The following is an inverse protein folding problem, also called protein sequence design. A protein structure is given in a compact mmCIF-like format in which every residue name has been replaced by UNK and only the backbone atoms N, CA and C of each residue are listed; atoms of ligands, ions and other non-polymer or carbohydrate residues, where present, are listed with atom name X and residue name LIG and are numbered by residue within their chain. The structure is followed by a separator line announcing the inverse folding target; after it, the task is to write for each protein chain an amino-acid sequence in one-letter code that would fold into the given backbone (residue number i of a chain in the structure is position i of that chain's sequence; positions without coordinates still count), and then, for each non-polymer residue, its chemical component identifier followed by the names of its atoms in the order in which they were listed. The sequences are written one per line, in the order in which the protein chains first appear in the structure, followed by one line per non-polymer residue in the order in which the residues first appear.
data_IF_764577577093
#
_entry.id   IF_764577577093
#
_cell.length_a   1.000
_cell.length_b   1.000
_cell.length_c   1.000
_cell.angle_alpha   90.00
_cell.angle_beta   90.00
_cell.angle_gamma   90.00
#
_symmetry.space_group_name_H-M   'P 1'
#
loop_
_entity.id
_entity.type
_entity.pdbx_description
1 polymer ?
#
# COMPACT_ATOMS: atom_id res chain seq x y z
N UNK A 1 8.26 -7.44 49.69
CA UNK A 1 7.29 -9.17 49.49
C UNK A 1 6.12 -8.29 49.83
N UNK A 2 4.89 -8.69 48.51
CA UNK A 2 3.69 -7.98 49.10
C UNK A 2 2.87 -9.24 48.25
N UNK A 3 1.97 -10.49 49.10
CA UNK A 3 1.23 -10.98 48.67
C UNK A 3 -0.50 -10.82 48.68
N UNK A 4 -1.21 -10.68 47.12
CA UNK A 4 -2.56 -10.39 46.98
C UNK A 4 -3.20 -11.83 47.11
N UNK A 5 -4.14 -12.26 47.39
CA UNK A 5 -4.88 -13.62 47.57
C UNK A 5 -5.49 -13.68 46.28
N UNK A 6 -5.95 -15.40 45.91
CA UNK A 6 -6.69 -14.98 44.50
C UNK A 6 -8.11 -15.04 44.61
N UNK A 7 -8.43 -14.20 43.60
CA UNK A 7 -9.70 -14.33 43.52
C UNK A 7 -10.18 -15.39 42.44
N UNK A 8 -11.12 -16.75 42.88
CA UNK A 8 -11.90 -17.86 42.26
C UNK A 8 -12.62 -16.76 41.64
N UNK A 9 -12.95 -17.23 40.24
CA UNK A 9 -14.25 -17.14 39.51
C UNK A 9 -14.73 -18.52 38.70
N UNK A 10 -15.48 -18.85 39.65
CA UNK A 10 -16.17 -20.18 38.72
C UNK A 10 -17.12 -19.98 37.76
N UNK A 11 -16.60 -19.92 36.42
CA UNK A 11 -17.71 -19.99 35.51
C UNK A 11 -17.88 -22.05 35.38
N UNK A 12 -18.96 -22.08 35.05
CA UNK A 12 -19.65 -23.36 35.15
C UNK A 12 -20.22 -23.10 33.42
N UNK A 13 -19.60 -24.18 32.89
CA UNK A 13 -19.97 -24.40 31.22
C UNK A 13 -20.88 -26.04 30.93
N UNK A 14 -21.72 -26.33 30.38
CA UNK A 14 -21.94 -27.36 30.41
C UNK A 14 -21.77 -28.08 29.77
N UNK A 15 -21.90 -29.15 29.77
CA UNK A 15 -20.85 -30.73 29.09
C UNK A 15 -21.75 -30.87 28.04
N UNK A 16 -21.13 -30.89 26.91
CA UNK A 16 -21.58 -31.64 25.82
C UNK A 16 -20.16 -31.72 25.00
N UNK A 17 -20.16 -33.18 23.78
CA UNK A 17 -19.37 -33.45 23.19
C UNK A 17 -17.75 -33.44 23.14
N UNK A 18 -17.41 -34.17 24.69
CA UNK A 18 -16.13 -35.06 24.02
C UNK A 18 -16.52 -36.12 22.87
N UNK A 19 -15.64 -36.53 22.29
CA UNK A 19 -15.02 -37.59 21.92
C UNK A 19 -14.07 -37.66 20.76
N UNK A 20 -12.98 -38.29 20.56
CA UNK A 20 -12.64 -39.38 19.57
C UNK A 20 -12.57 -38.65 18.14
N UNK A 21 -11.12 -39.29 17.12
CA UNK A 21 -10.21 -40.19 17.22
C UNK A 21 -8.85 -39.51 17.31
N UNK A 22 -7.88 -40.97 17.67
CA UNK A 22 -6.23 -40.53 17.91
C UNK A 22 -5.39 -41.77 16.79
N UNK A 23 -4.23 -41.46 16.68
CA UNK A 23 -3.13 -42.62 15.98
C UNK A 23 -3.82 -42.25 14.47
N UNK A 24 -2.39 -42.35 13.44
CA UNK A 24 -1.21 -43.48 13.45
C UNK A 24 -0.26 -42.56 12.84
N UNK A 25 0.89 -43.18 13.97
CA UNK A 25 2.31 -43.33 13.26
C UNK A 25 3.00 -43.25 11.76
N UNK A 26 4.48 -42.95 11.32
CA UNK A 26 5.43 -43.06 11.69
C UNK A 26 6.56 -43.02 10.42
N UNK A 27 7.95 -42.57 10.78
CA UNK A 27 9.07 -42.79 9.90
C UNK A 27 9.88 -41.77 9.17
N UNK A 28 10.97 -41.35 9.35
CA UNK A 28 12.23 -41.27 8.61
C UNK A 28 12.75 -42.36 7.96
N UNK A 29 13.68 -42.54 7.59
CA UNK A 29 14.98 -41.19 7.23
C UNK A 29 16.05 -41.18 6.04
N UNK A 30 16.90 -40.14 6.01
CA UNK A 30 18.21 -40.28 5.20
C UNK A 30 18.39 -40.12 3.80
N UNK A 31 19.07 -39.81 3.28
CA UNK A 31 20.96 -39.69 3.27
C UNK A 31 21.16 -38.33 2.65
N UNK A 32 22.44 -38.06 2.92
CA UNK A 32 23.90 -37.40 1.79
C UNK A 32 23.64 -36.08 0.89
N UNK A 33 24.74 -35.35 1.03
CA UNK A 33 26.05 -35.25 1.62
C UNK A 33 26.72 -33.98 0.08
N UNK A 34 27.77 -33.39 0.89
CA UNK A 34 28.83 -32.90 0.30
C UNK A 34 28.64 -32.09 -0.90
N UNK A 35 29.37 -30.62 -1.36
CA UNK A 35 30.82 -30.57 -1.28
C UNK A 35 31.21 -29.23 -0.91
N UNK A 36 32.32 -28.88 -0.57
CA UNK A 36 33.12 -27.77 -0.47
C UNK A 36 33.59 -26.21 -1.48
N UNK A 37 34.18 -25.60 -1.09
CA UNK A 37 35.10 -24.79 -1.96
C UNK A 37 34.43 -23.67 -3.49
N UNK A 38 34.39 -22.45 -2.94
CA UNK A 38 35.39 -21.34 -2.76
C UNK A 38 35.08 -19.72 -3.12
N UNK A 39 36.16 -19.46 -2.41
CA UNK A 39 36.15 -17.36 -3.05
C UNK A 39 38.13 -17.49 -2.73
N UNK A 40 38.30 -16.19 -3.32
CA UNK A 40 38.04 -15.06 -4.40
C UNK A 40 38.90 -14.61 -5.11
N UNK A 41 38.60 -13.64 -5.57
CA UNK A 41 39.65 -12.73 -6.70
C UNK A 41 39.42 -11.33 -6.24
N UNK A 42 40.37 -10.46 -5.70
CA UNK A 42 40.40 -9.27 -5.29
C UNK A 42 40.19 -8.38 -7.10
N UNK A 43 40.30 -7.64 -7.03
CA UNK A 43 41.34 -5.66 -7.43
C UNK A 43 40.65 -4.53 -7.20
N UNK A 44 41.28 -3.54 -6.56
CA UNK A 44 41.90 -2.58 -6.62
C UNK A 44 41.36 -1.38 -7.29
N UNK A 45 40.70 0.04 -7.11
CA UNK A 45 40.71 1.10 -7.79
C UNK A 45 40.76 2.34 -7.26
N UNK A 46 41.35 3.44 -7.27
CA UNK A 46 41.39 4.72 -6.28
C UNK A 46 40.94 5.92 -6.67
N UNK A 47 40.40 6.79 -6.27
CA UNK A 47 40.62 8.01 -6.69
C UNK A 47 39.81 8.91 -7.58
N UNK A 48 39.32 10.09 -7.42
CA UNK A 48 40.30 11.17 -6.52
C UNK A 48 39.14 12.30 -6.23
N UNK A 49 39.61 13.31 -5.49
CA UNK A 49 38.22 14.17 -4.90
C UNK A 49 38.60 15.50 -6.02
N UNK A 50 37.29 16.46 -6.08
CA UNK A 50 37.80 18.07 -5.73
C UNK A 50 36.07 18.44 -5.69
N UNK A 51 36.53 19.76 -4.68
CA UNK A 51 35.76 19.78 -3.98
C UNK A 51 35.00 21.09 -4.66
N UNK A 52 33.87 22.19 -4.49
CA UNK A 52 33.47 23.54 -4.74
C UNK A 52 32.37 24.12 -4.04
N UNK A 53 32.79 24.58 -2.97
CA UNK A 53 31.59 25.34 -2.49
C UNK A 53 30.88 26.57 -3.58
N UNK A 54 29.69 26.36 -3.26
CA UNK A 54 29.17 27.73 -3.25
C UNK A 54 27.88 28.06 -2.53
N UNK A 55 27.62 28.98 -1.77
CA UNK A 55 26.92 29.16 -0.36
C UNK A 55 25.91 30.13 -0.97
N UNK A 56 24.79 29.77 -1.11
CA UNK A 56 22.99 30.58 -1.48
C UNK A 56 22.24 30.03 -1.00
N UNK A 57 21.50 29.97 0.49
CA UNK A 57 20.31 30.45 0.87
C UNK A 57 19.22 29.77 0.92
N UNK A 58 19.16 28.58 1.57
CA UNK A 58 18.23 27.70 1.14
C UNK A 58 16.66 27.90 1.83
N UNK A 59 15.61 28.19 0.70
CA UNK A 59 14.40 28.33 1.12
C UNK A 59 14.04 27.07 0.18
N UNK A 60 14.29 25.77 1.21
CA UNK A 60 14.12 24.08 1.00
C UNK A 60 12.62 23.80 0.21
N UNK A 61 12.59 23.81 -1.11
CA UNK A 61 11.50 23.01 -1.33
C UNK A 61 12.35 21.95 -1.93
N UNK A 62 12.32 21.15 -1.02
CA UNK A 62 12.38 19.68 -0.96
C UNK A 62 11.97 18.78 -2.36
N UNK A 63 12.67 18.97 -3.73
CA UNK A 63 12.84 18.13 -4.88
C UNK A 63 12.41 16.53 -4.12
N UNK A 64 10.90 15.57 -4.63
CA UNK A 64 11.62 13.79 -5.04
C UNK A 64 12.72 13.54 -5.35
N UNK A 65 13.65 12.52 -4.68
CA UNK A 65 15.07 12.37 -5.32
C UNK A 65 14.91 12.18 -7.00
N UNK A 66 16.10 12.72 -7.62
CA UNK A 66 16.23 12.49 -9.05
C UNK A 66 15.73 11.15 -9.77
N UNK A 67 14.99 10.47 -10.63
CA UNK A 67 14.91 9.61 -10.80
C UNK A 67 16.08 9.24 -11.88
N UNK A 68 16.93 8.82 -12.03
CA UNK A 68 18.05 8.18 -13.12
C UNK A 68 17.35 7.37 -13.92
N UNK A 69 17.23 7.83 -15.32
CA UNK A 69 16.56 7.20 -16.20
C UNK A 69 17.52 5.75 -16.39
N UNK A 70 17.45 4.57 -16.24
CA UNK A 70 18.38 3.58 -16.47
C UNK A 70 17.53 3.03 -17.81
N UNK A 71 18.45 3.11 -19.14
CA UNK A 71 18.08 2.25 -20.25
C UNK A 71 17.36 0.79 -20.23
N UNK A 72 16.15 1.15 -20.54
CA UNK A 72 15.58 -0.60 -20.01
C UNK A 72 15.86 -1.18 -22.03
N UNK A 73 16.63 -1.91 -21.31
CA UNK A 73 16.76 -3.02 -22.17
C UNK A 73 17.61 -4.72 -21.28
N UNK A 74 16.67 -5.41 -21.33
CA UNK A 74 15.84 -6.39 -21.60
C UNK A 74 14.42 -6.89 -21.52
N UNK A 75 14.01 -7.59 -22.49
CA UNK A 75 12.25 -7.90 -23.02
C UNK A 75 11.93 -9.30 -23.31
N UNK A 76 11.50 -10.31 -21.99
CA UNK A 76 11.29 -11.28 -22.18
C UNK A 76 9.70 -11.80 -20.74
N UNK A 77 8.88 -11.25 -20.48
CA UNK A 77 7.32 -12.19 -20.21
C UNK A 77 6.46 -11.05 -20.68
N UNK A 78 4.97 -11.56 -21.24
CA UNK A 78 4.26 -10.55 -21.82
C UNK A 78 3.49 -9.92 -20.82
N UNK A 79 3.17 -8.71 -21.19
CA UNK A 79 2.47 -7.23 -20.76
C UNK A 79 3.98 -7.11 -19.77
N UNK A 80 3.92 -5.81 -19.32
CA UNK A 80 5.05 -5.31 -18.08
C UNK A 80 4.31 -5.83 -16.96
N UNK A 81 5.40 -6.48 -16.19
CA UNK A 81 4.47 -7.23 -14.91
C UNK A 81 5.17 -5.75 -14.12
N UNK A 82 4.95 -5.80 -13.12
CA UNK A 82 5.10 -3.96 -12.27
C UNK A 82 6.11 -3.96 -11.61
N UNK A 83 6.83 -5.53 -11.67
CA UNK A 83 8.42 -5.40 -11.04
C UNK A 83 9.24 -4.39 -11.78
N UNK A 84 8.78 -4.02 -13.44
CA UNK A 84 9.77 -2.98 -14.26
C UNK A 84 9.51 -1.40 -13.59
N UNK A 85 8.34 -1.04 -12.40
CA UNK A 85 8.08 0.16 -12.40
C UNK A 85 8.88 0.32 -10.97
N UNK A 86 9.17 -0.65 -10.39
CA UNK A 86 10.50 -0.20 -9.07
C UNK A 86 11.90 -0.36 -9.44
N UNK A 87 12.08 -0.69 -10.89
CA UNK A 87 13.39 0.11 -11.42
C UNK A 87 13.66 1.49 -11.58
N UNK A 88 12.08 2.08 -11.83
CA UNK A 88 12.31 3.95 -12.05
C UNK A 88 12.11 4.29 -10.62
N UNK A 89 12.64 3.51 -9.41
CA UNK A 89 12.63 4.44 -8.21
C UNK A 89 13.98 4.24 -7.69
N UNK A 90 14.77 5.49 -7.77
CA UNK A 90 16.30 5.47 -6.28
C UNK A 90 15.61 4.87 -5.10
N UNK A 91 16.25 4.05 -5.14
CA UNK A 91 16.43 3.25 -3.77
C UNK A 91 17.27 3.41 -2.70
N UNK A 92 17.40 3.80 -1.89
CA UNK A 92 18.35 4.22 -1.33
C UNK A 92 18.68 3.77 -0.01
N UNK A 93 20.28 3.59 0.67
CA UNK A 93 19.79 2.44 1.72
C UNK A 93 19.75 3.27 3.13
N UNK A 94 19.09 2.73 4.10
CA UNK A 94 18.05 3.45 5.28
C UNK A 94 16.97 4.12 4.88
N UNK A 95 16.58 3.79 3.97
CA UNK A 95 15.30 4.31 3.59
C UNK A 95 13.85 3.86 4.31
N UNK A 96 12.97 4.56 4.62
CA UNK A 96 11.53 3.81 5.13
C UNK A 96 10.44 4.39 4.23
N UNK A 97 10.09 2.73 3.93
CA UNK A 97 8.91 2.65 3.04
C UNK A 97 7.53 2.43 3.33
N UNK A 98 6.37 3.30 2.79
CA UNK A 98 4.97 2.58 2.59
C UNK A 98 4.99 1.89 1.86
N UNK A 99 4.51 0.72 2.47
CA UNK A 99 3.84 -0.50 1.42
C UNK A 99 2.41 -0.89 1.27
N UNK A 100 1.89 -0.38 0.21
CA UNK A 100 0.56 -0.56 -0.15
C UNK A 100 -0.07 -1.66 -0.22
N UNK A 101 -1.58 -1.97 -0.91
CA UNK A 101 -2.08 -3.15 -0.56
C UNK A 101 -2.57 -3.66 -2.23
N UNK A 102 -2.94 -4.33 -1.99
CA UNK A 102 -3.54 -5.34 -3.73
C UNK A 102 -3.02 -6.01 -4.24
N UNK A 103 -3.29 -6.63 -5.48
CA UNK A 103 -2.42 -6.93 -6.37
C UNK A 103 -1.43 -6.38 -7.09
N UNK A 104 -1.34 -5.54 -7.68
CA UNK A 104 -0.11 -4.50 -8.29
C UNK A 104 0.77 -4.50 -7.30
N UNK A 105 0.58 -4.51 -5.87
CA UNK A 105 1.90 -4.42 -4.82
C UNK A 105 2.22 -5.40 -4.80
N UNK A 106 1.78 -6.81 -4.68
CA UNK A 106 2.49 -8.38 -4.95
C UNK A 106 3.46 -7.80 -5.82
N UNK A 107 3.56 -8.11 -6.99
CA UNK A 107 5.03 -7.95 -7.59
C UNK A 107 5.84 -6.33 -8.13
N UNK A 108 5.50 -5.48 -6.93
CA UNK A 108 5.92 -4.78 -6.50
C UNK A 108 6.62 -5.01 -5.10
N UNK A 109 6.61 -5.63 -4.38
CA UNK A 109 7.28 -5.75 -3.27
C UNK A 109 8.47 -7.26 -3.44
N UNK A 110 8.08 -7.77 -4.26
CA UNK A 110 8.81 -8.99 -5.04
C UNK A 110 10.23 -8.50 -5.69
N UNK A 111 10.31 -7.36 -6.94
CA UNK A 111 11.11 -6.47 -6.99
C UNK A 111 11.74 -5.57 -5.71
N UNK A 112 11.42 -5.31 -4.90
CA UNK A 112 12.07 -4.98 -3.75
C UNK A 112 13.01 -5.37 -3.12
N UNK A 113 11.92 -6.67 -2.68
CA UNK A 113 13.29 -7.25 -2.17
C UNK A 113 14.29 -8.27 -2.74
N UNK A 114 14.21 -8.43 -4.30
CA UNK A 114 15.29 -8.73 -5.27
C UNK A 114 16.41 -7.89 -4.92
N UNK A 115 15.93 -6.28 -5.18
CA UNK A 115 17.10 -4.90 -5.04
C UNK A 115 17.60 -5.31 -3.59
N UNK A 116 17.06 -5.20 -2.78
CA UNK A 116 17.16 -5.06 -1.28
C UNK A 116 18.43 -5.95 -1.03
N UNK A 117 18.40 -7.30 -1.67
CA UNK A 117 18.99 -8.34 -1.56
C UNK A 117 20.27 -8.26 -2.43
N UNK A 118 20.13 -7.82 -3.89
CA UNK A 118 20.99 -7.56 -5.21
C UNK A 118 21.91 -6.71 -4.73
N UNK A 119 21.67 -5.50 -4.57
CA UNK A 119 22.01 -4.41 -4.02
C UNK A 119 22.78 -3.88 -2.56
N UNK A 120 22.28 -4.87 -1.64
CA UNK A 120 22.56 -5.38 0.00
C UNK A 120 22.30 -4.00 0.72
N UNK A 121 21.26 -3.68 0.11
CA UNK A 121 20.10 -2.37 1.11
C UNK A 121 19.32 -2.60 2.18
N UNK A 122 19.67 -1.73 3.35
CA UNK A 122 18.81 -2.00 4.31
C UNK A 122 17.22 -0.80 4.21
N UNK A 123 16.42 -1.80 3.96
CA UNK A 123 14.80 -0.96 3.98
C UNK A 123 13.89 -1.25 5.04
N UNK A 124 13.38 -0.12 5.63
CA UNK A 124 12.65 -0.49 6.63
C UNK A 124 10.76 -0.52 5.72
N UNK A 125 9.63 -0.82 5.93
CA UNK A 125 9.01 -1.52 5.88
C UNK A 125 7.61 -1.38 6.62
N UNK A 126 6.77 0.24 6.14
CA UNK A 126 5.80 -0.14 7.13
C UNK A 126 4.02 -0.28 5.89
N UNK A 127 3.50 -1.20 6.64
CA UNK A 127 2.74 -1.83 5.68
C UNK A 127 1.13 -0.66 6.06
N UNK A 128 0.20 -1.05 4.89
CA UNK A 128 -1.25 -0.30 4.63
C UNK A 128 -2.27 -1.13 5.06
N UNK A 129 -1.91 -2.72 5.37
CA UNK A 129 -2.86 -3.62 5.57
C UNK A 129 -2.16 -5.01 5.82
N UNK A 130 -3.16 -5.93 6.93
CA UNK A 130 -2.83 -7.19 6.80
C UNK A 130 -2.01 -7.63 5.80
N UNK A 131 -2.59 -7.51 4.31
CA UNK A 131 -1.91 -8.24 3.15
C UNK A 131 -0.62 -7.66 2.87
N UNK A 132 -0.49 -6.27 3.08
CA UNK A 132 1.13 -5.67 2.61
C UNK A 132 2.02 -6.65 3.82
N UNK A 133 1.30 -6.53 5.35
CA UNK A 133 2.26 -6.78 6.32
C UNK A 133 2.59 -8.11 6.05
N UNK A 134 1.61 -9.40 5.61
CA UNK A 134 2.34 -10.73 5.11
C UNK A 134 3.27 -10.70 4.21
N UNK A 135 3.20 -9.61 2.87
CA UNK A 135 3.61 -9.37 2.00
C UNK A 135 5.18 -8.98 2.29
N UNK A 136 5.25 -8.28 2.90
CA UNK A 136 6.84 -7.66 3.80
C UNK A 136 7.36 -8.99 4.25
N UNK A 137 6.90 -9.57 5.14
CA UNK A 137 7.58 -10.64 5.89
C UNK A 137 8.03 -11.86 4.69
N UNK A 138 6.95 -12.15 4.11
CA UNK A 138 7.18 -13.81 3.17
C UNK A 138 8.58 -13.11 2.34
N UNK A 139 9.05 -11.98 2.08
CA UNK A 139 9.77 -11.78 1.12
C UNK A 139 11.29 -11.43 1.88
N UNK A 140 10.98 -11.45 3.11
CA UNK A 140 12.14 -11.05 4.00
C UNK A 140 12.47 -9.74 4.46
N UNK A 141 11.74 -8.56 4.05
CA UNK A 141 11.89 -7.39 4.58
C UNK A 141 12.17 -7.07 5.55
N UNK A 142 12.27 -5.50 6.09
CA UNK A 142 12.45 -5.07 7.32
C UNK A 142 10.92 -4.45 7.94
N UNK A 143 10.17 -5.09 8.85
CA UNK A 143 8.56 -4.56 9.04
C UNK A 143 8.93 -3.70 10.31
N UNK A 144 8.07 -2.62 10.04
CA UNK A 144 8.10 -1.37 11.47
C UNK A 144 6.76 -1.14 11.22
N UNK A 145 6.30 0.25 12.03
CA UNK A 145 5.23 0.61 12.32
C UNK A 145 5.52 2.29 12.47
N UNK A 146 4.57 2.73 12.47
CA UNK A 146 4.32 4.22 12.76
C UNK A 146 5.01 4.98 13.76
N UNK A 147 4.30 4.20 14.86
CA UNK A 147 5.71 4.33 16.42
C UNK A 147 6.57 4.42 16.12
N UNK A 148 7.18 3.84 15.80
CA UNK A 148 8.67 3.69 15.37
C UNK A 148 9.02 4.76 14.09
N UNK A 149 8.56 4.99 13.14
CA UNK A 149 9.01 5.44 12.00
C UNK A 149 7.69 6.58 11.10
N UNK A 150 7.63 7.59 12.37
CA UNK A 150 6.48 8.37 11.75
C UNK A 150 6.22 9.41 10.94
N UNK A 151 7.47 9.34 9.94
CA UNK A 151 7.84 10.01 8.67
C UNK A 151 8.36 9.15 7.59
N UNK A 152 8.12 8.46 6.48
CA UNK A 152 8.54 8.00 5.70
C UNK A 152 9.08 8.70 4.43
N UNK A 153 10.51 7.99 4.03
CA UNK A 153 11.03 8.50 2.57
C UNK A 153 9.55 8.84 1.45
N UNK A 154 9.48 7.49 1.10
CA UNK A 154 8.79 7.14 -0.01
C UNK A 154 7.33 6.22 0.46
N UNK A 155 6.00 6.48 -0.32
CA UNK A 155 4.99 5.64 0.19
C UNK A 155 4.66 4.58 -1.74
N UNK A 156 4.54 3.83 -1.36
CA UNK A 156 4.26 2.72 -2.92
C UNK A 156 2.92 2.32 -2.84
N UNK A 157 2.13 2.86 -3.69
CA UNK A 157 0.65 1.53 -3.54
C UNK A 157 0.04 2.04 -4.93
N UNK A 158 -0.96 0.67 -5.17
CA UNK A 158 -2.06 0.70 -6.08
C UNK A 158 -3.07 2.11 -5.69
N UNK A 159 -3.58 2.03 -7.34
CA UNK A 159 -5.04 3.04 -7.27
C UNK A 159 -5.88 1.63 -7.82
N UNK A 160 -7.30 2.15 -7.60
CA UNK A 160 -7.94 1.60 -8.31
C UNK A 160 -8.60 2.36 -9.63
N UNK A 161 -8.24 3.73 -9.34
CA UNK A 161 -8.36 4.54 -10.84
C UNK A 161 -7.69 6.61 -10.59
N UNK A 162 -7.09 6.76 -11.77
CA UNK A 162 -6.23 8.07 -11.63
C UNK A 162 -6.88 8.69 -12.59
N UNK A 163 -7.27 9.83 -12.19
CA UNK A 163 -7.14 10.97 -13.08
C UNK A 163 -6.22 11.21 -14.09
N UNK A 164 -6.46 12.65 -15.07
CA UNK A 164 -5.43 13.66 -15.34
C UNK A 164 -4.79 14.97 -14.23
N UNK A 165 -5.40 14.74 -13.46
CA UNK A 165 -4.65 15.92 -12.70
C UNK A 165 -3.85 15.19 -11.06
N UNK A 166 -3.90 13.68 -11.16
CA UNK A 166 -3.35 12.63 -10.67
C UNK A 166 -4.01 12.44 -9.36
N UNK A 167 -5.27 12.69 -9.01
CA UNK A 167 -6.21 12.07 -7.79
C UNK A 167 -6.45 11.13 -8.40
N UNK A 168 -6.88 10.01 -7.05
CA UNK A 168 -7.02 8.60 -7.21
C UNK A 168 -8.52 8.27 -6.85
N UNK A 169 -8.48 7.43 -7.15
CA UNK A 169 -9.48 6.17 -6.42
C UNK A 169 -8.81 5.01 -5.54
N UNK A 170 -9.20 4.95 -4.34
CA UNK A 170 -8.78 3.82 -3.70
C UNK A 170 -9.91 3.54 -2.95
N UNK A 171 -9.21 2.03 -2.01
CA UNK A 171 -10.18 1.37 -1.32
C UNK A 171 -10.81 0.28 -1.75
N UNK A 172 -10.71 -0.22 -2.89
CA UNK A 172 -11.74 -1.27 -3.46
C UNK A 172 -11.07 -2.34 -2.88
N UNK A 173 -9.68 -2.65 -2.49
CA UNK A 173 -9.04 -3.59 -1.63
C UNK A 173 -9.95 -3.17 0.09
N UNK A 174 -10.34 -2.37 0.56
CA UNK A 174 -10.80 -1.89 1.73
C UNK A 174 -9.70 -1.36 2.98
N UNK A 175 -8.98 -1.06 2.08
CA UNK A 175 -7.48 -0.65 3.58
C UNK A 175 -7.19 1.15 3.54
N UNK A 176 -8.38 1.83 2.65
CA UNK A 176 -8.40 3.14 2.74
C UNK A 176 -7.27 3.82 3.82
N UNK A 177 -8.04 3.72 4.66
CA UNK A 177 -7.10 4.40 6.14
C UNK A 177 -6.15 4.17 6.22
N UNK A 178 -5.54 3.31 6.38
CA UNK A 178 -4.27 2.93 6.60
C UNK A 178 -3.39 3.44 5.52
N UNK A 179 -3.94 2.74 4.02
CA UNK A 179 -3.56 3.41 2.93
C UNK A 179 -3.62 5.14 2.83
N UNK A 180 -4.13 5.64 3.15
CA UNK A 180 -4.00 7.25 3.37
C UNK A 180 -3.22 7.84 4.07
N UNK A 181 -3.21 7.16 5.48
CA UNK A 181 -2.32 7.35 7.11
C UNK A 181 -0.66 7.31 6.18
N UNK A 182 -0.63 6.13 5.79
CA UNK A 182 0.88 5.45 5.20
C UNK A 182 1.89 6.92 4.23
N UNK A 183 0.42 6.80 3.23
CA UNK A 183 0.81 7.62 1.71
C UNK A 183 0.96 9.27 2.51
N UNK A 184 0.45 10.16 3.14
CA UNK A 184 0.26 10.83 4.13
C UNK A 184 1.04 11.84 5.09
N UNK A 185 2.15 10.47 4.98
CA UNK A 185 3.22 10.81 6.26
C UNK A 185 4.73 10.51 5.21
N UNK A 186 4.63 10.47 3.87
CA UNK A 186 5.55 9.75 3.33
C UNK A 186 5.55 11.23 2.28
N UNK A 187 7.33 11.45 2.60
CA UNK A 187 7.73 13.06 1.46
C UNK A 187 7.65 12.79 0.49
N UNK A 188 7.38 11.34 -0.80
CA UNK A 188 6.86 11.03 -2.21
C UNK A 188 5.87 10.28 -1.92
N UNK A 189 4.83 10.41 -2.59
CA UNK A 189 4.08 9.10 -2.65
C UNK A 189 3.98 9.12 -4.22
N UNK A 190 4.05 7.37 -4.88
CA UNK A 190 4.51 6.98 -5.77
C UNK A 190 3.45 5.84 -6.15
N UNK A 191 2.62 6.14 -7.12
CA UNK A 191 1.41 4.90 -7.55
C UNK A 191 2.02 4.35 -8.73
N UNK A 192 1.53 2.86 -8.68
CA UNK A 192 1.54 1.94 -9.85
C UNK A 192 0.54 1.19 -9.96
N UNK A 193 0.10 1.20 -11.14
CA UNK A 193 -1.26 1.32 -12.23
C UNK A 193 -0.89 0.21 -13.45
N UNK A 194 -1.77 -0.26 -14.00
CA UNK A 194 -2.23 -1.14 -15.31
C UNK A 194 -2.76 -0.30 -15.82
N UNK A 195 -2.82 0.11 -17.37
CA UNK A 195 -3.24 1.06 -18.16
C UNK A 195 -5.01 1.06 -17.83
N UNK A 196 -5.48 0.21 -17.72
CA UNK A 196 -7.05 0.15 -17.55
C UNK A 196 -7.54 1.09 -15.83
N UNK A 197 -7.03 1.72 -15.28
CA UNK A 197 -6.96 2.43 -13.99
C UNK A 197 -6.16 3.77 -14.77
N UNK A 198 -6.13 4.00 -16.18
CA UNK A 198 -5.66 5.40 -16.33
C UNK A 198 -6.86 6.35 -17.20
N UNK A 199 -7.60 7.53 -16.49
CA UNK A 199 -8.82 7.75 -16.79
C UNK A 199 -8.32 9.35 -17.29
N UNK A 200 -9.16 10.17 -17.84
CA UNK A 200 -9.55 11.46 -17.96
C UNK A 200 -9.91 12.43 -16.40
N UNK A 201 -11.31 11.44 -16.13
CA UNK A 201 -11.69 12.09 -15.37
C UNK A 201 -12.54 10.18 -14.15
N UNK A 202 -12.53 11.04 -12.60
CA UNK A 202 -12.05 9.87 -11.83
C UNK A 202 -14.29 9.76 -12.13
N UNK A 203 -14.40 8.09 -12.57
CA UNK A 203 -15.33 7.31 -12.93
C UNK A 203 -15.34 7.11 -14.18
N UNK A 204 -14.15 7.01 -15.04
CA UNK A 204 -14.59 6.35 -16.41
C UNK A 204 -14.21 5.26 -16.10
N UNK A 205 -13.67 4.43 -15.43
CA UNK A 205 -13.88 3.15 -15.62
C UNK A 205 -13.62 2.30 -14.08
N UNK A 206 -13.67 2.97 -13.19
CA UNK A 206 -13.98 2.58 -11.71
C UNK A 206 -15.90 2.93 -11.52
N UNK A 207 -16.43 2.03 -12.21
CA UNK A 207 -18.28 1.82 -11.70
C UNK A 207 -18.61 1.66 -10.16
N UNK A 208 -17.94 1.21 -9.46
CA UNK A 208 -18.54 0.93 -8.46
C UNK A 208 -18.42 1.46 -7.42
N UNK A 209 -17.75 2.69 -7.33
CA UNK A 209 -18.17 4.20 -6.61
C UNK A 209 -16.99 4.02 -5.75
N UNK A 210 -16.94 5.60 -5.26
CA UNK A 210 -16.14 6.00 -4.24
C UNK A 210 -16.24 5.03 -2.77
N UNK A 211 -15.19 4.09 -2.41
CA UNK A 211 -15.03 3.54 -0.92
C UNK A 211 -14.86 4.71 -0.23
N UNK A 212 -15.86 4.56 0.99
CA UNK A 212 -15.96 5.43 2.09
C UNK A 212 -16.08 5.05 3.28
N UNK A 213 -14.63 4.80 4.24
CA UNK A 213 -15.33 4.00 5.76
C UNK A 213 -15.67 5.03 6.63
N UNK A 214 -16.66 3.90 7.05
CA UNK A 214 -17.71 4.64 8.39
C UNK A 214 -17.60 3.76 9.54
N UNK A 215 -18.40 4.22 10.46
CA UNK A 215 -18.29 4.06 11.86
C UNK A 215 -19.53 3.32 11.59
N UNK A 216 -19.90 1.68 12.54
CA UNK A 216 -20.40 0.74 12.01
C UNK A 216 -21.94 1.29 12.14
N UNK A 217 -22.25 2.13 13.40
CA UNK A 217 -23.85 2.53 13.68
C UNK A 217 -24.07 4.12 13.10
N UNK A 218 -23.39 4.38 11.86
CA UNK A 218 -23.42 5.69 11.26
C UNK A 218 -23.87 5.03 9.81
N UNK A 219 -23.41 4.03 9.13
CA UNK A 219 -23.71 3.73 7.90
C UNK A 219 -25.10 4.55 7.27
N UNK A 220 -26.19 4.13 7.79
CA UNK A 220 -27.61 4.70 7.59
C UNK A 220 -27.71 6.36 7.34
N UNK A 221 -27.76 6.89 7.82
CA UNK A 221 -27.44 8.41 8.36
C UNK A 221 -26.05 8.85 7.37
N UNK A 222 -24.98 8.44 7.30
CA UNK A 222 -24.07 8.91 6.30
C UNK A 222 -24.52 8.56 4.60
N UNK A 223 -24.98 7.46 4.47
CA UNK A 223 -25.42 7.04 3.34
C UNK A 223 -26.83 7.87 2.75
N UNK A 224 -27.64 8.48 3.73
CA UNK A 224 -28.56 9.14 2.97
C UNK A 224 -28.20 10.40 3.19
N UNK A 225 -27.17 10.86 3.85
CA UNK A 225 -26.47 12.51 3.82
C UNK A 225 -25.68 12.50 2.70
N UNK A 226 -24.71 11.34 2.03
CA UNK A 226 -24.46 11.35 0.78
C UNK A 226 -24.92 11.63 -0.21
N UNK A 227 -25.88 11.26 -0.98
CA UNK A 227 -27.08 10.79 -1.88
C UNK A 227 -27.88 12.22 -0.98
N UNK A 228 -28.07 12.67 -0.80
CA UNK A 228 -29.24 13.95 -0.34
C UNK A 228 -28.15 15.41 -0.51
N UNK A 229 -26.45 15.32 -0.35
CA UNK A 229 -26.09 16.88 -0.75
C UNK A 229 -25.51 16.16 -1.87
N UNK A 230 -24.73 15.42 -2.52
CA UNK A 230 -23.97 15.07 -3.45
C UNK A 230 -24.54 14.28 -5.03
N UNK A 231 -25.71 13.57 -4.83
CA UNK A 231 -26.38 12.78 -5.41
C UNK A 231 -25.92 11.45 -5.31
N UNK A 232 -26.30 10.45 -6.65
CA UNK A 232 -26.07 8.80 -6.49
C UNK A 232 -26.38 8.26 -5.91
N UNK A 233 -25.92 7.16 -5.15
CA UNK A 233 -26.59 6.19 -4.40
C UNK A 233 -25.32 5.85 -3.53
N UNK A 234 -25.11 5.62 -2.45
CA UNK A 234 -24.17 5.32 -0.84
C UNK A 234 -24.43 3.73 -0.51
N UNK A 235 -24.40 3.04 -1.10
CA UNK A 235 -24.57 1.29 -1.29
C UNK A 235 -23.47 0.62 -0.23
N UNK A 236 -24.10 0.20 0.77
CA UNK A 236 -23.17 -0.92 1.94
C UNK A 236 -22.65 -2.10 1.11
N UNK A 237 -21.23 -1.66 1.60
CA UNK A 237 -20.33 -2.89 0.79
C UNK A 237 -20.57 -4.39 1.24
N UNK A 238 -21.50 -5.49 0.67
CA UNK A 238 -21.62 -6.76 1.33
C UNK A 238 -19.98 -7.35 1.05
N UNK A 239 -19.73 -8.53 1.95
CA UNK A 239 -18.60 -9.14 1.96
C UNK A 239 -18.81 -11.05 0.99
N UNK A 240 -18.04 -11.08 0.52
CA UNK A 240 -18.26 -12.25 -0.54
C UNK A 240 -17.92 -13.40 0.67
N UNK A 241 -16.90 -13.13 1.67
CA UNK A 241 -16.53 -14.60 2.64
C UNK A 241 -16.41 -14.75 3.23
N UNK A 242 -17.82 -13.92 3.67
CA UNK A 242 -18.37 -13.62 5.30
C UNK A 242 -19.96 -13.26 4.64
N UNK A 243 -20.61 -13.89 5.98
CA UNK A 243 -21.97 -13.17 6.31
C UNK A 243 -22.02 -11.88 6.53
N UNK A 244 -23.27 -11.08 5.99
CA UNK A 244 -23.12 -9.24 6.62
C UNK A 244 -22.02 -8.68 5.47
N UNK A 245 -21.94 -7.00 5.83
CA UNK A 245 -21.09 -6.47 5.55
C UNK A 245 -19.57 -6.75 5.65
N UNK A 246 -18.90 -6.07 4.93
CA UNK A 246 -17.08 -6.15 4.92
C UNK A 246 -16.96 -4.96 6.42
N UNK A 247 -15.94 -5.66 7.18
CA UNK A 247 -15.43 -5.10 8.40
C UNK A 247 -14.15 -5.01 7.75
N UNK A 248 -13.36 -2.92 7.49
CA UNK A 248 -12.33 -3.40 7.90
C UNK A 248 -11.32 -3.40 8.60
N UNK A 249 -9.71 -3.49 8.12
CA UNK A 249 -8.66 -3.94 9.54
C UNK A 249 -8.96 -2.86 10.90
N UNK A 250 -9.80 -1.59 10.58
CA UNK A 250 -9.96 -0.75 11.99
C UNK A 250 -11.35 -1.09 12.70
N UNK A 251 -12.06 -2.33 12.03
CA UNK A 251 -13.32 -2.48 12.36
C UNK A 251 -14.82 -1.69 11.91
N UNK A 252 -14.62 -0.89 10.75
CA UNK A 252 -15.43 -0.26 10.10
C UNK A 252 -16.55 -0.79 9.24
N UNK A 253 -17.11 -0.20 8.82
CA UNK A 253 -17.69 -0.67 7.34
C UNK A 253 -17.31 0.35 6.39
N UNK A 254 -17.61 -0.10 4.59
CA UNK A 254 -17.42 0.69 4.05
C UNK A 254 -18.67 0.74 3.27
N UNK A 255 -19.27 2.27 2.95
CA UNK A 255 -20.23 2.50 1.54
C UNK A 255 -19.44 2.56 0.58
N UNK A 256 -20.24 2.42 -0.52
CA UNK A 256 -19.75 2.76 -2.13
C UNK A 256 -20.42 3.88 -2.77
N UNK A 257 -20.10 4.39 -2.83
CA UNK A 257 -20.64 5.87 -3.16
C UNK A 257 -20.69 5.78 -4.53
N UNK A 258 -21.06 5.39 -5.56
CA UNK A 258 -21.99 5.71 -6.78
C UNK A 258 -22.05 7.41 -7.24
N UNK A 259 -21.41 8.05 -7.56
CA UNK A 259 -21.85 9.09 -7.97
C UNK A 259 -22.08 9.58 -9.55
N UNK A 260 -23.11 10.45 -9.80
CA UNK A 260 -23.49 10.25 -11.02
C UNK A 260 -23.28 11.39 -11.94
N UNK A 261 -22.24 12.78 -11.35
CA UNK A 261 -22.32 13.54 -12.17
C UNK A 261 -20.39 13.51 -12.30
N UNK A 262 -19.72 13.98 -12.54
CA UNK A 262 -18.60 15.04 -11.90
C UNK A 262 -17.94 15.99 -11.40
N UNK A 263 -17.74 16.07 -9.94
CA UNK A 263 -17.28 17.12 -9.22
C UNK A 263 -16.23 17.68 -8.78
N UNK A 264 -15.94 19.16 -8.09
CA UNK A 264 -14.47 18.87 -7.75
C UNK A 264 -14.23 18.25 -7.07
N UNK A 265 -13.54 17.65 -7.16
CA UNK A 265 -12.82 16.15 -6.15
C UNK A 265 -12.10 16.62 -4.72
N UNK A 266 -11.84 17.76 -5.01
CA UNK A 266 -11.18 18.63 -3.34
C UNK A 266 -12.43 19.06 -2.47
N UNK A 267 -13.39 19.79 -3.14
CA UNK A 267 -14.67 20.00 -1.91
C UNK A 267 -15.22 18.96 -1.51
N UNK A 268 -15.69 17.68 -2.49
CA UNK A 268 -16.39 16.89 -2.07
C UNK A 268 -16.00 15.80 -0.92
N UNK A 269 -14.50 15.69 -1.13
CA UNK A 269 -13.46 15.03 -0.24
C UNK A 269 -13.55 15.95 0.93
N UNK A 270 -13.22 16.94 1.05
CA UNK A 270 -13.05 18.03 2.11
C UNK A 270 -15.14 17.34 3.37
N UNK A 271 -15.80 17.85 2.21
CA UNK A 271 -17.04 18.30 2.60
C UNK A 271 -17.80 16.36 3.10
N UNK A 272 -17.51 15.75 2.38
CA UNK A 272 -17.53 14.32 2.79
C UNK A 272 -17.06 13.70 3.94
N UNK A 273 -15.70 13.96 4.08
CA UNK A 273 -14.81 13.39 5.27
C UNK A 273 -15.52 14.51 6.78
N UNK A 274 -15.98 15.57 6.38
CA UNK A 274 -16.80 16.33 7.91
C UNK A 274 -18.24 15.97 7.87
N UNK A 275 -18.34 14.83 7.55
CA UNK A 275 -19.58 14.19 7.90
C UNK A 275 -19.27 13.44 9.21
N UNK A 276 -20.28 13.47 10.45
CA UNK A 276 -20.17 12.72 11.38
C UNK A 276 -20.76 11.10 11.06
N UNK A 277 -19.46 10.86 11.39
CA UNK A 277 -19.45 9.15 11.14
C UNK A 277 -18.51 8.34 9.93
N UNK A 278 -17.91 9.56 9.62
CA UNK A 278 -16.82 9.36 8.18
C UNK A 278 -15.66 8.94 8.80
N UNK A 279 -15.27 8.11 8.21
CA UNK A 279 -13.81 7.61 8.79
C UNK A 279 -12.72 8.53 8.15
N UNK A 280 -12.88 7.62 6.70
CA UNK A 280 -11.86 7.98 5.94
C UNK A 280 -12.90 7.85 4.31
N UNK A 281 -11.88 8.85 2.98
CA UNK A 281 -12.77 8.69 1.86
C UNK A 281 -11.48 7.66 0.94
N UNK A 282 -12.01 7.21 -0.10
CA UNK A 282 -11.29 6.63 -0.98
C UNK A 282 -10.35 7.59 -2.11
N UNK A 283 -10.90 8.68 -2.10
CA UNK A 283 -10.49 10.29 -2.42
C UNK A 283 -8.86 10.45 -2.03
N UNK A 284 -7.84 10.27 -3.12
CA UNK A 284 -6.65 10.62 -2.37
C UNK A 284 -6.33 12.04 -2.98
N UNK A 285 -6.47 13.26 -2.85
CA UNK A 285 -6.36 14.23 -3.69
C UNK A 285 -5.35 14.91 -3.46
N UNK A 286 -4.60 15.71 -4.52
CA UNK A 286 -3.54 16.18 -4.58
C UNK A 286 -2.22 15.23 -4.02
N UNK A 287 -2.74 14.03 -3.19
CA UNK A 287 -1.12 13.19 -2.62
C UNK A 287 -0.51 12.59 -3.09
N UNK A 288 -0.52 12.10 -4.48
CA UNK A 288 0.61 11.34 -5.84
C UNK A 288 1.51 12.46 -6.33
N UNK A 289 2.68 12.03 -5.92
CA UNK A 289 3.53 12.97 -7.18
C UNK A 289 3.87 12.18 -8.44
N UNK A 290 3.91 11.22 -8.38
CA UNK A 290 4.21 10.15 -9.43
C UNK A 290 2.96 9.27 -9.53
N UNK A 291 2.86 8.88 -10.78
CA UNK A 291 1.66 7.50 -11.44
C UNK A 291 2.70 6.91 -12.54
N UNK A 292 2.95 5.32 -12.48
CA UNK A 292 3.64 4.83 -13.59
C UNK A 292 2.12 3.76 -13.59
N UNK A 293 2.21 3.84 -15.41
CA UNK A 293 0.94 2.57 -15.80
C UNK A 293 1.58 1.75 -16.73
N UNK A 294 1.39 0.33 -16.30
CA UNK A 294 1.98 -0.53 -17.33
C UNK A 294 1.31 -0.23 -18.04
N UNK A 295 1.78 -0.53 -19.48
CA UNK A 295 0.67 -0.79 -20.92
C UNK A 295 0.66 -1.85 -21.43
N UNK A 296 -0.35 -2.24 -22.13
CA UNK A 296 -0.89 -3.48 -22.51
C UNK A 296 0.64 -3.96 -23.71
N UNK A 297 1.27 -3.29 -24.30
CA UNK A 297 2.30 -3.50 -25.26
C UNK A 297 3.94 -3.70 -24.62
N UNK A 298 3.83 -3.40 -22.79
CA UNK A 298 5.12 -3.92 -22.55
C UNK A 298 5.80 -2.55 -22.60
N UNK A 299 5.24 -1.64 -22.79
CA UNK A 299 5.59 -0.18 -22.04
C UNK A 299 5.22 0.20 -20.88
N UNK A 300 6.05 1.19 -20.23
CA UNK A 300 5.40 2.25 -19.03
C UNK A 300 5.17 3.60 -19.83
N UNK A 301 3.87 3.87 -18.97
CA UNK A 301 2.73 5.54 -19.32
C UNK A 301 3.58 6.46 -17.89
N UNK A 302 4.71 6.88 -17.65
CA UNK A 302 4.11 7.96 -16.18
C UNK A 302 3.41 9.10 -16.44
N UNK A 303 2.81 9.83 -15.43
CA UNK A 303 2.77 10.85 -15.22
C UNK A 303 3.14 11.64 -13.74
N UNK A 304 3.53 12.56 -13.93
CA UNK A 304 4.26 13.51 -12.71
C UNK A 304 3.26 14.49 -12.57
N UNK A 305 2.95 15.01 -11.44
CA UNK A 305 3.03 16.37 -10.99
C UNK A 305 3.27 17.53 -11.24
N UNK A 306 2.81 18.38 -11.58
CA UNK A 306 3.21 19.31 -12.36
C UNK A 306 3.17 20.71 -11.47
N UNK A 307 4.48 21.01 -11.10
CA UNK A 307 4.85 22.24 -10.01
C UNK A 307 4.06 23.47 -10.49
N UNK A 308 3.73 24.03 -9.55
CA UNK A 308 2.48 24.92 -8.91
C UNK A 308 3.17 26.48 -9.17
#
# INVERSE_FOLDING_TARGET
MFQLPPLRYHLQLPAFLRERVCGVLQQEPTVLSCFQKEKPWLMLGLGLQTGLLVSKRDVAMKKCPEILLGKAEETLYRAPSNSSLLSLFDLQDNQVLGIGSGSTIVHAVHRLAERVKQENLTIVCIPTSFQARQLILQNGLTLSDLDRHPELDVAIDGADEVDCDLNLIKGGGGCLTQEKIVAGYAKCFIVIADYRKKSESLGDQWKKGIPIEVIPMAYVPVSRTLTKNFGGAAELRMAVSKAGPVVTDNGNFILDWKFDKVHTWSEVNTAIKMIPGVVETGLFIDMAEVVYFGMEDGSVSVREKQPR
#
